data_IF_812895189756
#
_entry.id   IF_812895189756
#
_cell.length_a   1.000
_cell.length_b   1.000
_cell.length_c   1.000
_cell.angle_alpha   90.00
_cell.angle_beta   90.00
_cell.angle_gamma   90.00
#
_symmetry.space_group_name_H-M   'P 1'
#
loop_
_entity.id
_entity.type
_entity.pdbx_description
1 polymer ?
#
# COMPACT_ATOMS: atom_id res chain seq x y z
N UNK A 1 0.76 -2.20 -5.53
CA UNK A 1 1.78 -1.86 -6.25
C UNK A 1 0.35 -1.50 -7.23
N UNK A 2 0.49 -0.32 -8.38
CA UNK A 2 -0.49 -0.42 -9.61
C UNK A 2 -0.21 -1.32 -10.57
N UNK A 3 -0.62 -1.90 -11.28
CA UNK A 3 -0.52 -2.75 -12.42
C UNK A 3 1.00 -3.34 -12.34
N UNK A 4 0.82 -3.95 -11.67
CA UNK A 4 2.00 -4.98 -11.55
C UNK A 4 2.18 -5.83 -12.58
N UNK A 5 1.36 -6.90 -12.67
CA UNK A 5 0.86 -7.94 -13.59
C UNK A 5 0.89 -7.36 -14.89
N UNK A 6 1.19 -6.03 -15.26
CA UNK A 6 1.41 -5.06 -16.33
C UNK A 6 3.05 -4.74 -16.55
N UNK A 7 3.88 -4.59 -15.71
CA UNK A 7 5.10 -4.59 -15.63
C UNK A 7 5.43 -5.80 -15.81
N UNK A 8 5.38 -7.19 -15.11
CA UNK A 8 5.87 -8.16 -15.86
C UNK A 8 5.62 -8.84 -16.95
N UNK A 9 4.65 -8.51 -17.84
CA UNK A 9 4.00 -8.81 -19.14
C UNK A 9 4.72 -8.05 -20.07
N UNK A 10 5.17 -6.75 -19.88
CA UNK A 10 6.49 -5.95 -20.50
C UNK A 10 7.63 -6.17 -20.92
N UNK A 11 8.44 -6.53 -18.88
CA UNK A 11 9.56 -6.62 -19.24
C UNK A 11 9.93 -7.42 -18.80
N UNK A 12 9.33 -8.67 -18.39
CA UNK A 12 9.74 -10.03 -18.04
C UNK A 12 9.92 -9.87 -16.59
N UNK A 13 9.45 -10.75 -15.55
CA UNK A 13 9.34 -11.32 -14.19
C UNK A 13 10.60 -10.74 -13.69
N UNK A 14 11.44 -11.30 -14.15
CA UNK A 14 13.19 -10.95 -13.60
C UNK A 14 12.82 -9.23 -13.40
N UNK A 15 12.73 -8.39 -14.17
CA UNK A 15 12.32 -6.91 -13.60
C UNK A 15 11.41 -6.65 -13.20
N UNK A 16 9.91 -7.37 -13.08
CA UNK A 16 9.48 -7.06 -11.79
C UNK A 16 10.02 -7.45 -10.66
N UNK A 17 10.90 -8.05 -10.44
CA UNK A 17 11.07 -8.53 -8.86
C UNK A 17 12.44 -7.86 -8.65
N UNK A 18 12.88 -7.15 -9.43
CA UNK A 18 13.98 -5.63 -9.09
C UNK A 18 12.95 -4.39 -9.19
N UNK A 19 11.87 -4.62 -9.27
CA UNK A 19 11.11 -2.61 -9.55
C UNK A 19 10.45 -3.26 -7.92
N UNK A 20 10.35 -4.56 -7.34
CA UNK A 20 9.49 -4.64 -6.36
C UNK A 20 10.55 -4.78 -5.10
N UNK A 21 11.84 -5.26 -5.36
CA UNK A 21 13.07 -4.70 -4.61
C UNK A 21 12.98 -2.96 -4.19
N UNK A 22 13.26 -2.41 -5.23
CA UNK A 22 13.48 -1.10 -5.28
C UNK A 22 12.61 -0.10 -4.42
N UNK A 23 10.84 -0.81 -4.75
CA UNK A 23 10.03 0.02 -4.20
C UNK A 23 10.16 -0.21 -2.93
N UNK A 24 11.01 -1.53 -2.29
CA UNK A 24 10.72 -2.11 -0.90
C UNK A 24 12.10 -0.81 -0.57
N UNK A 25 12.54 -1.00 -0.67
CA UNK A 25 13.98 0.20 -0.25
C UNK A 25 13.08 1.44 -0.31
N UNK A 26 12.60 2.04 -1.11
CA UNK A 26 12.40 3.37 -1.14
C UNK A 26 11.59 3.75 0.41
N UNK A 27 10.66 2.61 0.14
CA UNK A 27 9.39 2.50 1.59
C UNK A 27 9.95 2.41 2.57
N UNK A 28 11.34 1.81 2.50
CA UNK A 28 12.04 1.51 4.07
C UNK A 28 12.10 2.94 4.55
N UNK A 29 12.76 4.05 3.44
CA UNK A 29 13.52 5.40 4.29
C UNK A 29 12.39 5.58 4.55
N UNK A 30 11.43 5.83 4.57
CA UNK A 30 9.87 6.37 5.14
C UNK A 30 9.56 6.04 6.38
N UNK A 31 9.39 4.65 7.02
CA UNK A 31 9.12 4.44 8.26
C UNK A 31 9.74 4.21 9.06
N UNK A 32 9.21 4.66 10.30
CA UNK A 32 10.56 4.88 11.73
C UNK A 32 10.84 2.71 12.06
N UNK A 33 11.57 2.77 13.21
CA UNK A 33 12.04 2.13 13.50
C UNK A 33 11.02 1.00 14.45
N UNK A 34 10.20 2.31 14.54
CA UNK A 34 9.08 0.81 15.68
C UNK A 34 7.62 0.70 14.94
N UNK A 35 7.71 1.47 13.69
CA UNK A 35 6.92 1.33 12.55
C UNK A 35 6.91 -0.79 11.85
N UNK A 36 6.06 -1.21 11.87
CA UNK A 36 6.49 -2.52 11.25
C UNK A 36 6.03 -2.46 10.02
N UNK A 37 6.94 -2.83 9.28
CA UNK A 37 6.52 -2.49 7.71
C UNK A 37 6.67 -4.40 7.11
N UNK A 38 5.71 -4.94 6.04
CA UNK A 38 6.23 -6.25 5.59
C UNK A 38 5.35 -6.29 3.96
N UNK A 39 5.94 -7.09 3.56
CA UNK A 39 5.34 -7.80 2.51
C UNK A 39 4.37 -9.09 2.66
N UNK A 40 2.97 -8.67 2.71
CA UNK A 40 2.11 -9.91 2.32
C UNK A 40 1.54 -10.47 1.53
N UNK A 41 1.94 -10.09 0.13
CA UNK A 41 1.29 -11.14 -0.70
C UNK A 41 2.51 -10.63 -1.98
N UNK A 42 2.22 -10.85 -3.32
CA UNK A 42 3.14 -10.69 -4.44
C UNK A 42 3.39 -9.52 -4.55
N UNK A 43 2.19 -8.55 -4.96
CA UNK A 43 2.78 -7.09 -4.76
C UNK A 43 2.19 -6.12 -3.78
N UNK A 44 1.85 -7.06 -2.71
CA UNK A 44 1.34 -6.31 -1.66
C UNK A 44 1.99 -5.76 -0.44
N UNK A 45 2.26 -4.80 -0.01
CA UNK A 45 2.75 -4.27 1.06
C UNK A 45 1.79 -3.53 2.12
N UNK A 46 2.32 -3.84 3.97
CA UNK A 46 1.23 -3.80 4.79
C UNK A 46 2.46 -2.54 5.67
N UNK A 47 1.91 -1.76 6.37
CA UNK A 47 2.56 -1.17 7.51
C UNK A 47 1.41 -0.73 9.00
N UNK A 48 2.17 -1.16 9.84
CA UNK A 48 1.48 -1.25 10.94
C UNK A 48 2.05 0.49 11.59
N UNK A 49 1.10 1.61 12.22
CA UNK A 49 2.00 2.03 12.64
C UNK A 49 1.57 2.74 13.87
N UNK A 50 2.41 1.95 15.12
CA UNK A 50 1.84 2.43 16.74
C UNK A 50 1.85 3.99 17.06
N UNK A 51 1.08 4.05 17.61
CA UNK A 51 1.00 5.26 18.27
C UNK A 51 0.87 6.71 17.30
N UNK A 52 0.51 7.02 16.25
CA UNK A 52 0.21 7.73 15.25
C UNK A 52 -1.49 8.02 15.20
N UNK A 53 -1.41 9.54 14.68
CA UNK A 53 -2.68 9.77 14.46
C UNK A 53 -2.54 9.74 13.08
N UNK A 54 -4.46 9.74 12.78
CA UNK A 54 -5.00 9.17 11.65
C UNK A 54 -4.49 10.37 10.91
N UNK A 55 -4.44 11.32 10.68
CA UNK A 55 -4.11 12.48 10.01
C UNK A 55 -2.23 12.25 9.32
N UNK A 56 -1.48 12.13 10.23
CA UNK A 56 -0.31 11.73 10.55
C UNK A 56 0.02 9.96 9.39
N UNK A 57 -0.60 9.28 9.73
CA UNK A 57 -0.67 7.98 9.11
C UNK A 57 -1.89 8.32 7.63
N UNK A 58 -2.34 8.95 7.19
CA UNK A 58 -2.57 9.64 5.96
C UNK A 58 -1.54 10.30 4.99
N UNK A 59 -1.15 11.16 5.80
CA UNK A 59 0.11 12.16 4.71
C UNK A 59 1.34 10.90 5.13
N UNK A 60 1.81 10.00 5.66
CA UNK A 60 2.81 9.50 5.54
C UNK A 60 2.48 8.70 4.30
N UNK A 61 1.26 7.65 3.88
CA UNK A 61 0.89 7.05 2.88
C UNK A 61 0.71 8.05 1.90
N UNK A 62 0.42 8.97 1.83
CA UNK A 62 0.23 10.36 0.73
C UNK A 62 2.26 10.24 0.62
N UNK A 63 2.75 10.73 1.84
CA UNK A 63 4.25 10.37 1.37
C UNK A 63 4.67 9.57 0.37
N UNK A 64 4.32 8.14 1.06
CA UNK A 64 5.08 6.50 0.20
C UNK A 64 4.79 6.98 -1.54
N UNK A 65 3.20 7.06 -1.73
CA UNK A 65 2.82 7.60 -3.11
C UNK A 65 3.53 8.28 -4.01
N UNK A 66 3.60 9.62 -3.32
CA UNK A 66 4.60 10.84 -4.08
C UNK A 66 5.77 9.80 -4.10
N UNK A 67 6.36 9.55 -3.25
CA UNK A 67 8.11 8.59 -3.20
C UNK A 67 8.19 7.67 -5.00
N UNK A 68 7.23 6.91 -4.50
CA UNK A 68 7.16 5.88 -5.81
C UNK A 68 6.86 6.28 -6.66
N UNK A 69 5.70 6.98 -7.17
CA UNK A 69 5.88 7.92 -8.58
C UNK A 69 6.77 8.79 -8.67
N UNK A 70 7.76 9.70 -8.41
CA UNK A 70 9.11 10.30 -8.60
C UNK A 70 10.23 9.47 -8.65
N UNK A 71 9.83 8.09 -8.35
CA UNK A 71 10.71 7.30 -8.36
C UNK A 71 10.67 6.73 -9.95
N UNK A 72 12.30 6.53 -10.51
CA UNK A 72 12.11 5.65 -11.87
C UNK A 72 13.40 4.49 -11.01
N UNK A 73 13.16 3.41 -11.87
CA UNK A 73 13.71 1.59 -11.44
C UNK A 73 14.31 1.69 -12.42
N UNK A 74 15.38 1.54 -12.81
CA UNK A 74 16.13 1.18 -13.61
C UNK A 74 17.28 -0.43 -13.42
N UNK A 75 16.96 -1.06 -14.49
CA UNK A 75 17.78 -2.50 -14.84
C UNK A 75 18.11 -3.04 -16.28
N UNK A 76 18.69 -3.27 -16.31
CA UNK A 76 19.87 -4.06 -17.23
C UNK A 76 19.08 -2.97 -18.85
N UNK A 77 19.31 -2.03 -18.00
CA UNK A 77 19.04 -0.89 -19.50
C UNK A 77 17.30 -0.83 -19.71
N UNK A 78 16.63 -1.02 -19.21
CA UNK A 78 15.23 -0.92 -19.07
C UNK A 78 14.72 -0.10 -18.30
N UNK A 79 13.81 0.93 -18.38
CA UNK A 79 13.37 1.74 -17.37
C UNK A 79 12.22 1.87 -16.86
N UNK A 80 11.67 1.40 -15.95
CA UNK A 80 10.55 1.65 -15.61
C UNK A 80 9.44 2.22 -14.43
N UNK A 81 8.70 3.24 -14.68
CA UNK A 81 8.07 3.71 -13.67
C UNK A 81 6.99 3.36 -13.56
N UNK A 82 6.24 3.66 -11.88
CA UNK A 82 5.29 2.80 -11.48
C UNK A 82 4.82 3.45 -10.27
N UNK A 83 3.52 3.18 -10.03
CA UNK A 83 3.00 3.85 -8.95
C UNK A 83 2.44 3.32 -7.51
N UNK A 84 2.15 3.76 -6.32
CA UNK A 84 1.17 2.63 -5.73
C UNK A 84 0.00 3.45 -5.09
N UNK A 85 -1.07 2.87 -4.75
CA UNK A 85 -2.34 3.28 -3.91
C UNK A 85 -2.35 2.28 -2.49
N UNK A 86 -2.70 3.56 -1.85
CA UNK A 86 -2.86 2.54 -0.24
C UNK A 86 -4.21 3.07 -0.05
N UNK A 87 -4.34 2.09 1.02
CA UNK A 87 -5.48 2.20 1.96
C UNK A 87 -5.38 2.53 3.16
N UNK A 88 -5.40 3.44 4.23
CA UNK A 88 -5.35 3.58 5.55
C UNK A 88 -6.53 3.38 6.39
N UNK A 89 -6.39 2.59 7.37
CA UNK A 89 -7.47 2.34 8.46
C UNK A 89 -7.01 2.87 9.75
N UNK A 90 -7.62 3.30 10.96
CA UNK A 90 -6.96 3.65 11.95
C UNK A 90 -8.05 2.75 12.84
N UNK A 91 -7.03 2.28 13.91
CA UNK A 91 -7.74 1.37 15.01
C UNK A 91 -8.95 2.14 16.03
N UNK A 92 -9.88 2.14 15.78
CA UNK A 92 -10.72 2.28 16.52
C UNK A 92 -11.10 2.01 18.18
N UNK A 93 -10.72 0.79 18.52
CA UNK A 93 -10.33 0.10 19.97
C UNK A 93 -9.38 -0.50 20.62
N UNK A 94 -9.31 -0.80 20.97
CA UNK A 94 -8.07 -1.95 21.86
C UNK A 94 -8.58 -3.59 21.47
N UNK A 95 -9.88 -3.71 21.00
CA UNK A 95 -10.18 -4.88 20.98
C UNK A 95 -10.68 -5.75 19.03
N UNK A 96 -10.00 -4.32 18.24
CA UNK A 96 -9.94 -3.92 17.24
C UNK A 96 -8.95 -5.58 16.90
N UNK A 97 -9.32 -6.59 16.20
CA UNK A 97 -8.83 -7.54 15.44
C UNK A 97 -7.81 -7.55 14.25
N UNK A 98 -6.74 -7.93 14.03
CA UNK A 98 -5.96 -8.04 12.96
C UNK A 98 -7.00 -8.27 11.52
N UNK A 99 -7.48 -8.98 11.37
CA UNK A 99 -8.15 -9.18 10.62
C UNK A 99 -9.61 -8.00 10.05
N UNK A 100 -10.08 -7.52 10.96
CA UNK A 100 -10.88 -6.40 11.00
C UNK A 100 -9.78 -5.51 10.24
N UNK A 101 -8.73 -4.81 11.17
CA UNK A 101 -8.06 -3.66 10.35
C UNK A 101 -7.49 -3.97 9.13
N UNK A 102 -6.71 -5.15 8.59
CA UNK A 102 -6.65 -5.67 7.25
C UNK A 102 -7.58 -5.46 6.41
N UNK A 103 -9.14 -5.95 6.97
CA UNK A 103 -9.85 -5.97 5.82
C UNK A 103 -10.66 -4.56 5.66
N UNK A 104 -10.77 -3.63 6.62
CA UNK A 104 -10.71 -1.92 6.37
C UNK A 104 -9.64 -1.43 5.75
N UNK A 105 -8.57 -1.75 6.24
CA UNK A 105 -7.70 -1.45 4.70
C UNK A 105 -7.52 -1.36 3.59
N UNK A 106 -8.05 -2.76 3.01
CA UNK A 106 -8.28 -3.64 1.87
C UNK A 106 -9.33 -2.87 1.04
N UNK A 107 -10.92 -2.42 1.85
CA UNK A 107 -11.31 -1.51 1.65
C UNK A 107 -11.06 -0.36 1.09
N UNK A 108 -10.23 0.25 1.72
CA UNK A 108 -10.10 1.63 1.26
C UNK A 108 -9.13 1.71 0.15
N UNK A 109 -8.39 0.52 0.19
CA UNK A 109 -7.27 0.33 -1.23
C UNK A 109 -8.02 0.18 -2.02
N UNK A 110 -8.77 -0.53 -1.95
CA UNK A 110 -9.69 -0.83 -3.20
C UNK A 110 -10.49 0.28 -4.00
N UNK A 111 -11.08 1.40 -2.79
CA UNK A 111 -11.72 2.28 -3.50
C UNK A 111 -10.38 3.32 -3.69
N UNK A 112 -9.13 3.47 -3.79
CA UNK A 112 -7.90 3.80 -4.10
C UNK A 112 -8.03 3.61 -5.60
N UNK A 113 -7.83 2.05 -5.69
CA UNK A 113 -7.57 1.30 -7.00
C UNK A 113 -8.79 1.78 -8.30
N UNK A 114 -9.97 1.87 -7.45
CA UNK A 114 -11.01 2.56 -8.01
C UNK A 114 -11.20 3.98 -8.73
N UNK A 115 -10.92 4.46 -7.98
CA UNK A 115 -10.74 6.04 -8.18
C UNK A 115 -9.70 6.59 -9.25
N UNK A 116 -8.92 5.73 -9.62
CA UNK A 116 -7.82 6.08 -10.77
C UNK A 116 -6.31 5.56 -10.30
N UNK A 117 -5.86 4.64 -9.18
CA UNK A 117 -5.03 4.64 -8.65
C UNK A 117 -3.91 5.94 -8.22
N UNK A 118 -2.71 5.32 -8.00
CA UNK A 118 -1.94 6.57 -7.44
C UNK A 118 -2.38 7.54 -6.18
N UNK A 119 -2.59 6.68 -5.55
CA UNK A 119 -3.78 8.00 -3.92
C UNK A 119 -3.94 7.28 -2.97
N UNK A 120 -4.73 7.70 -2.25
CA UNK A 120 -4.50 7.30 -0.96
C UNK A 120 -5.86 7.69 -0.77
N UNK A 121 -6.77 6.45 -0.10
CA UNK A 121 -8.23 6.62 0.50
C UNK A 121 -8.11 6.38 2.13
N UNK A 122 -8.95 6.79 2.63
CA UNK A 122 -9.50 6.46 4.48
C UNK A 122 -10.22 5.89 4.45
N UNK A 123 -10.58 4.54 5.00
CA UNK A 123 -11.89 4.35 5.37
C UNK A 123 -11.85 4.76 5.91
N UNK A 124 -13.44 5.00 5.97
CA UNK A 124 -14.37 5.76 6.81
C UNK A 124 -15.86 4.51 6.72
N UNK A 125 -16.07 4.08 7.97
CA UNK A 125 -16.93 3.13 8.59
C UNK A 125 -18.53 3.94 8.13
N UNK A 126 -18.96 3.60 6.84
CA UNK A 126 -20.37 3.60 6.62
C UNK A 126 -21.83 2.81 7.28
N UNK A 127 -22.16 3.53 8.29
CA UNK A 127 -23.49 3.20 8.96
C UNK A 127 -24.10 1.99 8.57
N UNK A 128 -23.87 1.89 7.16
CA UNK A 128 -24.59 0.59 6.56
C UNK A 128 -23.28 -0.55 5.55
N UNK A 129 -23.16 -1.54 6.16
CA UNK A 129 -23.05 -2.65 5.75
C UNK A 129 -22.98 -3.52 6.87
N UNK A 130 -23.90 -4.71 6.27
CA UNK A 130 -23.99 -6.24 6.70
C UNK A 130 -22.36 -6.55 6.88
N UNK A 131 -21.62 -7.56 7.64
CA UNK A 131 -21.04 -8.36 7.66
C UNK A 131 -21.24 -9.53 6.10
N UNK A 132 -20.44 -9.41 5.54
CA UNK A 132 -19.79 -10.04 4.70
C UNK A 132 -18.90 -11.40 5.34
N UNK A 133 -19.72 -12.86 5.70
CA UNK A 133 -18.84 -13.74 6.41
C UNK A 133 -18.16 -14.51 5.39
N UNK A 134 -16.23 -14.07 5.45
CA UNK A 134 -15.30 -14.95 4.99
C UNK A 134 -15.72 -16.54 5.16
N UNK A 135 -16.06 -17.06 3.47
CA UNK A 135 -15.48 -18.39 3.57
C UNK A 135 -14.67 -18.92 3.75
#
# INVERSE_FOLDING_TARGET
MDKFSEINRTFGTHVGDEVLRGVSAKLSEVFRKSDIVGRIGGEEFAAVLPSIKAEDALKLAMKCCTLIHESTFTFDGKTVQTTISSGVCVTRSKEDTLDEILRCAYVALKESKEKGRNQVSLYVENATNPTEEVK
#
